data_IF_382063853617
#
_entry.id   IF_382063853617
#
_cell.length_a   1.000
_cell.length_b   1.000
_cell.length_c   1.000
_cell.angle_alpha   90.00
_cell.angle_beta   90.00
_cell.angle_gamma   90.00
#
_symmetry.space_group_name_H-M   'P 1'
#
loop_
_entity.id
_entity.type
_entity.pdbx_description
1 polymer ?
#
# COMPACT_ATOMS: atom_id res chain seq x y z
N UNK A 1 5.27 -23.10 1.42
CA UNK A 1 4.22 -21.99 1.37
C UNK A 1 4.17 -22.03 -0.16
N UNK A 2 2.53 -21.43 -0.53
CA UNK A 2 2.08 -21.31 -2.04
C UNK A 2 2.84 -19.60 -2.21
N UNK A 3 3.73 -19.42 -3.06
CA UNK A 3 3.40 -18.09 -3.51
C UNK A 3 1.76 -17.51 -4.08
N UNK A 4 1.66 -16.57 -3.55
CA UNK A 4 0.61 -15.82 -3.97
C UNK A 4 0.85 -14.35 -4.62
N UNK A 5 0.68 -13.96 -5.74
CA UNK A 5 0.52 -12.57 -6.31
C UNK A 5 -0.47 -11.72 -6.13
N UNK A 6 -0.13 -11.01 -5.34
CA UNK A 6 -1.21 -9.93 -5.18
C UNK A 6 -1.17 -8.70 -6.48
N UNK A 7 -2.17 -8.29 -6.86
CA UNK A 7 -2.24 -6.71 -8.08
C UNK A 7 -2.70 -5.46 -6.39
N UNK A 8 -2.69 -4.33 -7.04
CA UNK A 8 -2.74 -3.22 -6.21
C UNK A 8 -3.87 -2.64 -7.20
N UNK A 9 -5.15 -2.68 -6.51
CA UNK A 9 -6.10 -2.17 -7.97
C UNK A 9 -6.32 -0.74 -7.81
N UNK A 10 -6.90 0.41 -8.57
CA UNK A 10 -7.26 1.25 -8.38
C UNK A 10 -8.96 1.59 -7.74
N UNK A 11 -8.71 2.29 -6.26
CA UNK A 11 -7.94 3.37 -6.84
C UNK A 11 -7.21 3.64 -5.53
N UNK A 12 -6.42 2.94 -4.73
CA UNK A 12 -5.51 2.35 -4.28
C UNK A 12 -4.25 2.36 -4.97
N UNK A 13 -3.68 2.06 -6.26
CA UNK A 13 -2.66 1.94 -7.01
C UNK A 13 -2.26 3.56 -7.36
N UNK A 14 -3.25 4.29 -7.32
CA UNK A 14 -3.63 5.90 -7.86
C UNK A 14 -2.51 6.51 -6.36
N UNK A 15 -3.43 6.17 -5.15
CA UNK A 15 -2.60 6.82 -4.33
C UNK A 15 -0.99 6.32 -3.69
N UNK A 16 -1.00 5.02 -4.23
CA UNK A 16 0.42 5.07 -4.31
C UNK A 16 1.76 5.34 -5.42
N UNK A 17 1.05 5.52 -6.41
CA UNK A 17 1.42 6.28 -7.60
C UNK A 17 1.69 7.77 -7.08
N UNK A 18 0.72 8.44 -6.52
CA UNK A 18 0.75 10.09 -6.37
C UNK A 18 1.92 10.07 -4.72
N UNK A 19 2.19 9.09 -4.56
CA UNK A 19 3.40 9.12 -3.12
C UNK A 19 4.80 8.75 -3.30
N UNK A 20 4.77 8.41 -4.86
CA UNK A 20 6.10 7.79 -5.50
C UNK A 20 6.92 9.35 -5.03
N UNK A 21 8.16 8.58 -4.76
CA UNK A 21 9.15 10.04 -4.50
C UNK A 21 10.20 9.43 -5.37
N UNK A 22 11.59 9.94 -5.32
CA UNK A 22 12.81 10.17 -5.82
C UNK A 22 13.28 8.95 -6.50
N UNK A 23 12.97 7.81 -5.97
CA UNK A 23 13.80 6.26 -6.39
C UNK A 23 11.98 6.27 -7.86
N UNK A 24 12.68 5.25 -8.56
CA UNK A 24 11.98 4.11 -9.42
C UNK A 24 10.81 3.08 -8.83
N UNK A 25 9.89 2.83 -8.60
CA UNK A 25 9.05 2.00 -8.11
C UNK A 25 9.56 0.54 -8.08
N UNK A 26 9.81 0.62 -9.60
CA UNK A 26 9.85 -0.97 -10.49
C UNK A 26 11.52 -1.58 -9.77
N UNK A 27 12.66 -0.42 -9.33
CA UNK A 27 13.94 -0.23 -8.85
C UNK A 27 13.74 -0.86 -7.22
N UNK A 28 13.32 0.17 -6.12
CA UNK A 28 12.99 0.30 -5.12
C UNK A 28 12.25 -0.34 -4.12
N UNK A 29 11.19 -0.41 -5.33
CA UNK A 29 9.64 -1.03 -4.64
C UNK A 29 9.12 0.30 -3.77
N UNK A 30 8.40 -0.70 -2.75
CA UNK A 30 8.14 0.27 -1.37
C UNK A 30 8.67 1.67 -0.74
N UNK A 31 10.08 1.12 -0.57
CA UNK A 31 10.95 2.10 -0.73
C UNK A 31 10.72 3.72 -1.40
N UNK A 32 10.42 3.12 -2.71
CA UNK A 32 9.80 4.48 -3.63
C UNK A 32 8.71 5.50 -3.21
N UNK A 33 8.01 5.02 -2.16
CA UNK A 33 6.75 5.58 -1.56
C UNK A 33 7.06 6.14 -0.39
N UNK A 34 6.38 7.34 -0.54
CA UNK A 34 6.75 7.85 0.80
C UNK A 34 4.81 7.36 1.64
N UNK A 35 5.03 7.53 2.91
CA UNK A 35 3.55 7.31 3.73
C UNK A 35 3.99 8.87 4.47
N UNK A 36 4.16 10.05 3.83
CA UNK A 36 4.03 11.44 4.94
C UNK A 36 2.39 11.28 4.62
N UNK A 37 2.00 11.53 5.85
CA UNK A 37 0.44 12.14 6.35
C UNK A 37 0.16 13.09 5.16
N UNK A 38 1.44 14.21 4.71
CA UNK A 38 0.42 15.88 4.10
C UNK A 38 0.12 15.25 2.96
N UNK A 39 1.25 14.26 1.88
CA UNK A 39 0.91 13.68 0.78
C UNK A 39 -0.15 12.77 0.58
N UNK A 40 -0.20 12.23 1.57
CA UNK A 40 -1.87 11.17 1.25
C UNK A 40 -2.49 12.32 1.34
N UNK A 41 -3.01 12.88 2.22
CA UNK A 41 -3.83 14.46 2.50
C UNK A 41 -4.09 14.42 1.39
N UNK A 42 -2.98 15.19 0.59
CA UNK A 42 -3.01 15.72 -1.01
C UNK A 42 -4.03 15.20 -1.82
N UNK A 43 -3.99 13.89 -1.68
CA UNK A 43 -4.21 12.34 -2.46
C UNK A 43 -6.05 13.04 -2.40
N UNK A 44 -5.88 12.55 -1.22
CA UNK A 44 -7.69 12.46 -0.80
C UNK A 44 -8.20 13.58 -0.91
N UNK A 45 -7.94 15.02 -0.91
CA UNK A 45 -8.51 16.09 -1.38
C UNK A 45 -8.56 16.12 -2.93
N UNK A 46 -7.78 15.86 -3.36
CA UNK A 46 -8.36 15.55 -5.03
C UNK A 46 -9.19 14.57 -5.54
N UNK A 47 -9.33 13.61 -4.70
CA UNK A 47 -10.20 11.75 -5.40
C UNK A 47 -11.39 11.68 -4.79
N UNK A 48 -11.28 13.15 -3.79
CA UNK A 48 -12.83 13.02 -3.10
C UNK A 48 -13.34 11.23 -2.13
N UNK A 49 -14.06 11.46 -1.23
CA UNK A 49 -14.72 10.78 -0.16
C UNK A 49 -14.72 9.00 -0.74
N UNK A 50 -15.10 9.06 -1.84
CA UNK A 50 -15.61 7.78 -2.01
C UNK A 50 -13.96 6.73 -2.71
N UNK A 51 -13.06 7.59 -3.23
CA UNK A 51 -12.20 6.89 -3.71
C UNK A 51 -11.31 6.70 -2.75
N UNK A 52 -11.19 7.02 -1.31
CA UNK A 52 -10.60 7.47 -0.41
C UNK A 52 -11.11 6.04 0.45
N UNK A 53 -12.63 6.03 0.78
CA UNK A 53 -12.90 4.88 1.39
C UNK A 53 -12.64 3.58 0.37
N UNK A 54 -12.45 3.51 -0.84
CA UNK A 54 -12.47 2.66 -1.73
C UNK A 54 -11.19 1.89 -1.46
N UNK A 55 -10.34 3.11 -1.85
CA UNK A 55 -9.01 2.58 -1.32
C UNK A 55 -8.74 1.90 -0.28
N UNK A 56 -9.12 2.60 1.15
CA UNK A 56 -8.98 1.84 2.30
C UNK A 56 -9.58 0.18 2.50
N UNK A 57 -10.59 0.36 1.81
CA UNK A 57 -11.01 -1.36 1.81
C UNK A 57 -10.39 -1.92 0.59
N UNK A 58 -9.65 -1.56 -0.34
CA UNK A 58 -8.73 -2.36 -0.89
C UNK A 58 -7.32 -3.05 -0.17
N UNK A 59 -6.69 -1.84 0.54
CA UNK A 59 -5.60 -1.96 1.58
C UNK A 59 -5.80 -2.81 2.78
N UNK A 60 -7.41 -2.88 3.28
CA UNK A 60 -7.27 -3.67 4.63
C UNK A 60 -7.69 -5.12 3.75
N UNK A 61 -7.82 -5.55 2.90
CA UNK A 61 -8.20 -6.82 1.88
C UNK A 61 -6.28 -7.01 1.31
N UNK A 62 -5.60 -6.41 1.35
CA UNK A 62 -4.05 -6.74 1.20
C UNK A 62 -3.73 -6.79 2.03
N UNK A 63 -3.82 -5.65 3.65
CA UNK A 63 -3.56 -5.87 4.64
C UNK A 63 -3.32 -7.32 5.31
N UNK A 64 -4.98 -8.37 5.52
CA UNK A 64 -5.52 -9.72 5.45
C UNK A 64 -4.59 -10.65 4.66
N UNK A 65 -4.12 -10.38 3.59
CA UNK A 65 -3.82 -11.40 2.49
C UNK A 65 -2.03 -11.45 2.85
N UNK A 66 -1.56 -10.23 3.51
CA UNK A 66 -0.16 -10.64 3.72
C UNK A 66 -0.09 -10.83 5.45
N UNK A 67 -1.00 -10.92 6.37
CA UNK A 67 -1.49 -11.14 7.51
C UNK A 67 -1.14 -12.73 7.85
N UNK A 68 -1.71 -13.30 6.43
CA UNK A 68 -1.74 -14.67 6.53
C UNK A 68 -0.36 -15.67 6.33
N UNK A 69 0.19 -16.05 7.15
CA UNK A 69 1.22 -16.79 7.35
C UNK A 69 1.33 -18.23 6.67
N UNK A 70 0.53 -18.90 6.23
CA UNK A 70 0.46 -20.00 5.18
C UNK A 70 1.17 -19.54 3.69
N UNK A 71 1.05 -18.22 3.09
CA UNK A 71 1.13 -17.57 2.09
C UNK A 71 2.87 -16.62 2.31
N UNK A 72 3.21 -16.84 1.42
CA UNK A 72 4.57 -15.66 1.04
C UNK A 72 3.61 -15.26 -0.17
N UNK A 73 3.57 -13.51 0.28
CA UNK A 73 3.20 -13.02 -0.92
C UNK A 73 3.83 -12.33 -1.52
N UNK A 74 3.79 -12.06 -3.01
CA UNK A 74 4.87 -11.20 -4.05
C UNK A 74 3.80 -9.94 -4.63
N UNK A 75 4.50 -8.81 -5.28
CA UNK A 75 3.64 -8.41 -5.84
C UNK A 75 4.83 -7.57 -7.00
N UNK A 76 4.41 -7.40 -8.26
CA UNK A 76 5.29 -7.04 -8.91
C UNK A 76 5.14 -5.31 -9.50
N UNK A 77 4.41 -4.97 -8.49
CA UNK A 77 3.19 -3.63 -8.36
C UNK A 77 4.29 -2.66 -7.13
N UNK A 78 4.40 -3.15 -6.30
CA UNK A 78 5.42 -3.10 -4.77
C UNK A 78 6.80 -3.15 -4.87
N UNK A 79 7.08 -4.45 -5.60
CA UNK A 79 8.41 -4.81 -6.07
C UNK A 79 9.14 -5.43 -4.79
N UNK A 80 8.30 -6.34 -4.10
CA UNK A 80 7.94 -6.57 -2.83
C UNK A 80 7.76 -8.36 -2.94
N UNK A 81 8.52 -8.86 -1.23
CA UNK A 81 8.16 -10.37 -1.36
C UNK A 81 8.25 -10.82 -0.05
N UNK A 82 7.19 -11.24 0.42
CA UNK A 82 7.24 -11.90 2.07
C UNK A 82 8.11 -13.10 2.32
N UNK A 83 9.27 -13.70 2.05
CA UNK A 83 10.04 -14.64 1.65
C UNK A 83 10.60 -14.75 3.16
N UNK A 84 10.47 -14.07 4.31
CA UNK A 84 10.52 -14.27 5.76
C UNK A 84 9.79 -13.11 6.78
N UNK A 85 10.10 -13.32 8.02
CA UNK A 85 8.62 -12.85 8.73
C UNK A 85 9.44 -11.31 8.87
N UNK A 86 10.68 -10.68 8.38
CA UNK A 86 10.95 -9.79 7.97
C UNK A 86 10.72 -8.46 7.11
N UNK A 87 10.32 -9.31 5.96
CA UNK A 87 9.93 -8.97 4.74
C UNK A 87 8.36 -8.27 4.90
N UNK A 88 8.06 -9.63 5.67
CA UNK A 88 6.45 -9.51 6.09
C UNK A 88 6.07 -8.65 6.87
N UNK A 89 6.87 -8.28 8.03
CA UNK A 89 6.72 -6.87 8.77
C UNK A 89 6.74 -5.88 8.43
N UNK A 90 8.09 -5.29 7.12
CA UNK A 90 8.12 -4.64 6.49
C UNK A 90 6.94 -3.66 5.57
N UNK A 91 6.49 -4.97 4.90
CA UNK A 91 5.42 -4.81 3.87
C UNK A 91 3.83 -4.05 4.81
N UNK A 92 3.61 -5.29 6.41
CA UNK A 92 3.15 -4.30 6.54
C UNK A 92 2.62 -3.17 7.25
N UNK A 93 4.12 -2.65 7.80
CA UNK A 93 4.69 -1.73 8.27
C UNK A 93 3.97 -0.39 7.55
N UNK A 94 4.41 -0.70 6.03
CA UNK A 94 4.38 0.38 5.03
C UNK A 94 2.62 0.20 4.58
N UNK A 95 1.72 -0.58 4.55
CA UNK A 95 0.80 -0.67 4.57
C UNK A 95 -0.29 -0.26 5.54
N UNK A 96 0.33 -0.67 6.77
CA UNK A 96 -0.63 0.28 8.27
C UNK A 96 0.01 1.74 8.19
N UNK A 97 0.46 2.28 7.49
CA UNK A 97 1.36 3.40 7.21
C UNK A 97 0.50 4.30 6.50
N UNK A 98 0.39 3.48 5.44
CA UNK A 98 -0.58 4.33 4.53
C UNK A 98 -2.02 4.20 4.21
N UNK A 99 -3.03 2.95 5.55
CA UNK A 99 -4.29 3.24 6.00
C UNK A 99 -4.29 4.43 6.43
N UNK A 100 -3.18 4.35 8.11
CA UNK A 100 -3.53 5.56 8.80
C UNK A 100 -3.50 7.08 8.28
N UNK A 101 -2.69 7.11 7.16
CA UNK A 101 -2.73 8.50 5.80
C UNK A 101 -4.23 8.13 5.50
N UNK A 102 -4.88 7.52 5.14
CA UNK A 102 -6.13 7.15 4.24
C UNK A 102 -7.06 7.73 5.02
N UNK A 103 -6.78 7.26 6.07
CA UNK A 103 -8.20 7.41 7.56
C UNK A 103 -7.84 8.75 8.16
N UNK A 104 -6.99 9.32 8.41
CA UNK A 104 -7.30 10.61 8.68
C UNK A 104 -7.30 11.19 7.28
N UNK A 105 -7.37 11.17 5.88
CA UNK A 105 -8.23 12.18 5.00
C UNK A 105 -9.13 11.83 4.58
N UNK A 106 -9.72 10.71 5.08
CA UNK A 106 -11.08 10.25 5.08
C UNK A 106 -12.51 10.90 6.18
N UNK A 107 -11.63 11.80 6.95
CA UNK A 107 -12.11 12.29 8.73
C UNK A 107 -12.66 13.83 7.43
N UNK A 108 -11.96 14.29 6.50
CA UNK A 108 -11.89 15.36 6.19
C UNK A 108 -13.05 15.84 5.10
#
# INVERSE_FOLDING_TARGET
>A
MADVSVDVPSPLRTCVIFCEVECVRLCCGIDAVSTDPALIEDWCRQVGSAAVIEARRQLAELIEVVEDRSQCVTSDFLNHRTHDEAARRELLDFLTALDAGLAAGEAL
#
